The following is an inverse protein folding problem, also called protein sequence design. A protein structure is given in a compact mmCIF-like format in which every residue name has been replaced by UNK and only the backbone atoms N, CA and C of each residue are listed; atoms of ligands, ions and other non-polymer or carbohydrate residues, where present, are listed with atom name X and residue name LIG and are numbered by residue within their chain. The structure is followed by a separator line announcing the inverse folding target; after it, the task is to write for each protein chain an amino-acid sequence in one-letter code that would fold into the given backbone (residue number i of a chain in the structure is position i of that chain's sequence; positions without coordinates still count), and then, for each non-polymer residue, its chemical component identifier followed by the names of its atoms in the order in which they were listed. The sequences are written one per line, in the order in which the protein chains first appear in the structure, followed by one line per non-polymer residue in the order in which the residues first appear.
data_IF_616075164539
#
_entry.id   IF_616075164539
#
_cell.length_a   1.000
_cell.length_b   1.000
_cell.length_c   1.000
_cell.angle_alpha   90.00
_cell.angle_beta   90.00
_cell.angle_gamma   90.00
#
_symmetry.space_group_name_H-M   'P 1'
#
loop_
_entity.id
_entity.type
_entity.pdbx_description
1 polymer ?
#
# COMPACT_ATOMS: atom_id res chain seq x y z
N UNK A 1 0.48 32.50 16.07
CA UNK A 1 0.27 33.26 14.83
C UNK A 1 0.06 33.42 13.56
N UNK A 2 1.72 32.74 13.20
CA UNK A 2 1.65 31.95 11.68
C UNK A 2 0.39 30.86 11.55
N UNK A 3 0.74 29.89 12.25
CA UNK A 3 0.37 28.42 12.17
C UNK A 3 -1.39 29.25 12.39
N UNK A 4 -1.85 29.52 13.20
CA UNK A 4 -3.47 30.27 13.32
C UNK A 4 -3.91 31.06 12.24
N UNK A 5 -3.04 31.56 11.32
CA UNK A 5 -3.66 32.24 10.50
C UNK A 5 -3.41 31.24 9.06
N UNK A 6 -3.09 30.07 9.14
CA UNK A 6 -2.88 28.96 8.16
C UNK A 6 -3.91 28.08 8.25
N UNK A 7 -4.76 27.58 9.36
CA UNK A 7 -5.59 27.26 10.03
C UNK A 7 -6.95 27.12 8.78
N UNK A 8 -7.33 25.73 8.04
CA UNK A 8 -7.98 26.37 7.16
C UNK A 8 -9.82 25.79 7.63
N UNK A 9 -10.02 24.97 8.67
CA UNK A 9 -10.97 24.73 9.58
C UNK A 9 -11.67 25.91 9.62
N UNK A 10 -13.55 25.92 9.38
CA UNK A 10 -13.86 26.94 9.91
C UNK A 10 -13.97 28.60 9.34
N UNK A 11 -14.04 28.38 7.71
CA UNK A 11 -13.83 29.88 7.01
C UNK A 11 -15.17 29.83 6.28
N UNK A 12 -16.06 31.06 6.06
CA UNK A 12 -17.14 30.84 5.54
C UNK A 12 -16.53 31.25 4.01
N UNK A 13 -17.38 31.22 3.15
CA UNK A 13 -17.43 31.57 1.83
C UNK A 13 -16.14 32.86 1.46
N UNK A 14 -16.61 33.77 1.95
CA UNK A 14 -15.84 35.18 1.98
C UNK A 14 -14.17 35.30 2.40
N UNK A 15 -14.32 34.48 3.54
CA UNK A 15 -12.85 33.93 4.17
C UNK A 15 -12.16 33.05 3.28
N UNK A 16 -12.38 32.41 2.24
CA UNK A 16 -11.12 31.87 1.46
C UNK A 16 -10.63 32.37 0.87
N UNK A 17 -11.52 33.52 -0.16
CA UNK A 17 -10.32 34.54 -1.13
C UNK A 17 -8.99 35.35 -0.11
N UNK A 18 -9.59 35.14 1.06
CA UNK A 18 -8.21 36.11 1.81
C UNK A 18 -7.05 35.20 2.49
N UNK A 19 -7.84 33.77 2.26
CA UNK A 19 -7.20 32.78 3.09
C UNK A 19 -5.91 32.16 1.63
N UNK A 20 -6.19 31.98 0.47
CA UNK A 20 -5.50 31.57 -0.75
C UNK A 20 -4.52 32.59 -1.30
N UNK A 21 -5.46 34.20 -0.81
CA UNK A 21 -4.17 35.14 -0.86
C UNK A 21 -2.77 35.54 0.28
N UNK A 22 -2.87 35.14 0.78
CA UNK A 22 -2.03 34.88 2.54
C UNK A 22 -1.39 33.42 1.97
N UNK A 23 -1.63 32.46 1.56
CA UNK A 23 -0.86 31.42 1.47
C UNK A 23 0.09 31.28 -0.25
N UNK A 24 -0.83 32.49 -1.39
CA UNK A 24 0.14 32.77 -1.86
C UNK A 24 1.24 33.88 -1.83
N UNK A 25 1.12 34.78 -1.36
CA UNK A 25 2.02 35.95 -0.59
C UNK A 25 3.52 34.78 0.17
N UNK A 26 3.04 33.88 0.93
CA UNK A 26 3.85 32.78 2.12
C UNK A 26 4.73 32.19 1.08
N UNK A 27 4.40 31.68 0.37
CA UNK A 27 5.04 30.64 -0.78
C UNK A 27 6.01 31.52 -1.77
N UNK A 28 5.48 32.81 -1.78
CA UNK A 28 6.22 33.68 -2.94
C UNK A 28 7.21 34.39 -1.84
N UNK A 29 7.06 34.17 -0.56
CA UNK A 29 8.04 34.33 0.26
C UNK A 29 8.64 32.99 0.68
N UNK A 30 9.25 32.17 0.24
CA UNK A 30 9.78 31.44 -0.08
C UNK A 30 9.45 30.69 2.05
N UNK A 31 8.51 30.63 2.39
CA UNK A 31 7.97 30.57 3.61
C UNK A 31 8.62 28.94 4.12
N UNK A 32 8.20 27.84 3.29
CA UNK A 32 9.01 26.35 3.71
C UNK A 32 10.41 26.39 3.90
N UNK A 33 11.02 27.01 2.96
CA UNK A 33 12.47 27.29 2.79
C UNK A 33 13.04 27.99 4.26
N UNK A 34 12.60 28.54 4.24
CA UNK A 34 12.32 29.69 5.63
C UNK A 34 12.42 28.67 7.28
N UNK A 35 11.22 28.01 7.08
CA UNK A 35 10.80 27.30 8.04
C UNK A 35 11.91 26.14 8.05
N UNK A 36 12.76 25.70 7.25
CA UNK A 36 13.20 24.30 7.15
C UNK A 36 14.76 24.89 7.72
N UNK A 37 14.88 26.15 6.98
CA UNK A 37 16.30 26.23 7.46
C UNK A 37 16.27 26.38 9.15
N UNK A 38 15.32 27.23 9.89
CA UNK A 38 14.30 27.65 11.21
C UNK A 38 14.57 25.82 12.30
N UNK A 39 14.26 25.11 11.61
CA UNK A 39 13.78 23.60 12.11
C UNK A 39 15.46 23.25 12.16
N UNK A 40 16.14 23.01 11.08
CA UNK A 40 17.35 23.19 11.38
C UNK A 40 18.25 22.99 12.87
N UNK A 41 18.00 24.45 13.64
CA UNK A 41 18.28 25.32 14.14
C UNK A 41 18.00 24.86 15.94
N UNK A 42 17.07 24.09 15.95
CA UNK A 42 15.79 23.99 16.99
C UNK A 42 16.31 22.79 18.03
N UNK A 43 16.85 22.90 19.15
CA UNK A 43 16.93 22.05 19.92
C UNK A 43 15.49 21.18 20.86
N UNK A 44 14.95 20.36 20.28
CA UNK A 44 13.78 19.38 20.73
C UNK A 44 13.95 19.55 22.54
N UNK A 45 15.32 18.80 22.78
CA UNK A 45 15.44 19.01 24.59
C UNK A 45 14.77 20.22 25.29
N UNK A 46 14.61 21.26 24.50
CA UNK A 46 13.90 22.61 25.17
C UNK A 46 12.41 22.65 24.73
N UNK A 47 11.76 22.43 25.84
CA UNK A 47 10.63 22.33 25.33
C UNK A 47 9.54 23.37 24.35
N UNK A 48 9.91 24.76 24.48
CA UNK A 48 9.23 25.94 23.74
C UNK A 48 9.88 25.77 21.93
N UNK A 49 11.27 24.81 21.92
CA UNK A 49 11.77 24.56 20.74
C UNK A 49 11.29 23.44 20.10
N UNK A 50 10.63 22.81 20.94
CA UNK A 50 9.67 21.34 20.64
C UNK A 50 8.50 21.82 20.09
N UNK A 51 7.63 23.10 20.65
CA UNK A 51 6.34 23.27 20.43
C UNK A 51 6.91 24.22 19.29
N UNK A 52 7.97 24.67 19.11
CA UNK A 52 8.50 25.66 17.69
C UNK A 52 8.43 24.84 16.42
N UNK A 53 8.48 23.54 16.68
CA UNK A 53 8.97 22.52 15.60
C UNK A 53 7.63 21.49 15.05
N UNK A 54 6.23 21.76 16.27
CA UNK A 54 5.20 21.23 15.90
C UNK A 54 4.45 22.20 15.38
N UNK A 55 4.58 23.41 15.73
CA UNK A 55 3.58 24.48 15.04
C UNK A 55 4.52 24.38 13.56
N UNK A 56 6.05 24.60 12.94
CA UNK A 56 6.26 24.43 11.86
C UNK A 56 5.55 24.18 11.17
N UNK A 57 6.03 22.28 11.68
CA UNK A 57 4.69 21.25 10.88
C UNK A 57 3.67 21.29 10.38
N UNK A 58 2.53 22.21 11.06
CA UNK A 58 1.47 22.28 11.12
C UNK A 58 1.24 23.92 10.18
N UNK A 59 2.06 24.59 10.01
CA UNK A 59 1.69 25.62 9.30
C UNK A 59 2.38 24.96 7.78
N UNK A 60 3.34 24.04 7.55
CA UNK A 60 3.55 22.97 6.39
C UNK A 60 2.28 22.30 5.81
N UNK A 61 1.52 21.39 6.90
CA UNK A 61 0.72 20.45 6.43
C UNK A 61 -0.39 21.74 6.16
N UNK A 62 -1.44 22.52 6.49
CA UNK A 62 -2.09 23.32 6.27
C UNK A 62 -1.67 24.27 4.68
N UNK A 63 -0.16 24.44 4.53
CA UNK A 63 -0.17 25.02 3.11
C UNK A 63 -0.32 24.28 1.91
N UNK A 64 -0.12 22.70 2.45
CA UNK A 64 -0.21 21.44 1.81
C UNK A 64 -1.22 21.09 1.36
N UNK A 65 -2.12 21.34 2.31
CA UNK A 65 -3.71 21.29 2.05
C UNK A 65 -4.62 21.90 1.28
N UNK A 66 -4.42 22.96 1.50
CA UNK A 66 -4.29 24.20 0.42
C UNK A 66 -3.61 24.57 -0.86
N UNK A 67 -2.39 24.69 -1.19
CA UNK A 67 -1.86 23.53 -2.39
C UNK A 67 -0.87 22.74 -2.30
N UNK A 68 -1.38 21.39 -2.95
CA UNK A 68 -0.50 20.27 -3.02
C UNK A 68 0.82 20.69 -3.89
N UNK A 69 1.09 21.20 -4.66
CA UNK A 69 2.22 21.60 -5.64
C UNK A 69 3.45 22.04 -4.58
N UNK A 70 3.22 22.81 -3.60
CA UNK A 70 4.40 23.32 -2.64
C UNK A 70 5.14 21.98 -2.45
N UNK A 71 4.67 20.90 -1.80
CA UNK A 71 5.65 19.63 -1.69
C UNK A 71 6.79 19.59 -2.52
N UNK A 72 6.16 19.77 -3.94
CA UNK A 72 7.08 19.31 -5.13
C UNK A 72 8.61 20.20 -4.53
N UNK A 73 8.44 21.48 -4.47
CA UNK A 73 9.22 22.51 -4.23
C UNK A 73 10.12 22.76 -3.10
N UNK A 74 9.53 22.06 -2.28
CA UNK A 74 9.94 21.89 -0.21
C UNK A 74 10.65 20.96 -0.27
N UNK A 75 10.60 19.74 -1.09
CA UNK A 75 11.27 18.67 -1.18
C UNK A 75 12.76 18.45 -1.23
N UNK A 76 13.23 19.27 -2.69
CA UNK A 76 14.72 19.96 -2.87
C UNK A 76 14.83 20.74 -1.97
N UNK A 77 13.93 21.90 -1.42
CA UNK A 77 14.23 22.94 -0.44
C UNK A 77 15.19 22.39 1.11
N UNK A 78 14.95 20.57 1.16
CA UNK A 78 15.72 19.90 2.56
C UNK A 78 14.43 19.97 3.69
N UNK A 79 13.52 19.84 3.19
CA UNK A 79 12.33 19.32 4.12
C UNK A 79 12.31 17.79 3.92
N UNK A 80 12.46 17.07 2.93
CA UNK A 80 12.47 15.65 3.07
C UNK A 80 13.93 15.12 3.74
N UNK A 81 15.04 15.67 3.14
CA UNK A 81 16.23 15.36 4.53
C UNK A 81 15.74 15.73 5.62
N UNK A 82 15.32 16.80 6.29
CA UNK A 82 14.98 16.78 7.29
C UNK A 82 14.06 16.22 8.26
N UNK A 83 13.23 15.58 7.28
CA UNK A 83 12.00 14.88 8.03
C UNK A 83 12.70 13.69 8.22
N UNK A 84 13.50 12.99 6.78
CA UNK A 84 14.05 11.67 7.39
C UNK A 84 15.31 11.62 8.68
N UNK A 85 16.19 12.61 8.54
CA UNK A 85 16.52 13.34 9.62
C UNK A 85 16.25 13.12 11.03
N UNK A 86 15.03 13.65 10.69
CA UNK A 86 14.38 13.76 12.06
C UNK A 86 13.58 11.92 12.75
N UNK A 87 13.64 11.42 11.50
CA UNK A 87 12.69 10.21 11.83
C UNK A 87 13.51 9.49 12.47
N UNK A 88 14.98 9.33 11.70
CA UNK A 88 15.69 8.14 12.32
C UNK A 88 16.88 8.81 13.53
N UNK A 89 16.47 9.97 13.97
CA UNK A 89 17.50 10.33 15.12
C UNK A 89 16.37 9.38 16.32
N UNK A 90 17.81 8.82 16.84
CA UNK A 90 17.74 7.73 18.57
C UNK A 90 17.05 8.63 19.44
N UNK A 91 16.18 9.24 19.84
CA UNK A 91 15.23 9.76 20.44
C UNK A 91 14.09 8.52 20.91
N UNK A 92 13.40 9.08 21.75
CA UNK A 92 12.20 8.43 22.04
C UNK A 92 11.29 8.38 21.20
N UNK A 93 10.16 8.17 21.29
CA UNK A 93 8.66 8.28 20.18
C UNK A 93 8.22 9.42 21.25
N UNK A 94 7.78 10.44 20.60
CA UNK A 94 7.26 11.73 20.78
C UNK A 94 5.64 12.09 19.57
N UNK A 95 5.42 13.10 20.34
CA UNK A 95 4.07 13.56 19.26
C UNK A 95 5.04 14.32 18.00
N UNK A 96 6.32 14.76 17.83
CA UNK A 96 7.01 15.58 16.60
C UNK A 96 7.86 14.59 15.60
N UNK A 97 7.82 13.61 16.33
CA UNK A 97 7.82 12.15 15.95
C UNK A 97 6.59 11.55 14.73
N UNK A 98 5.78 11.35 15.64
CA UNK A 98 4.62 11.00 14.51
C UNK A 98 4.05 11.84 13.46
N UNK A 99 4.17 13.61 13.74
CA UNK A 99 3.74 14.57 12.76
C UNK A 99 4.81 14.77 11.43
N UNK A 100 6.45 14.32 12.13
CA UNK A 100 7.34 14.13 10.95
C UNK A 100 6.81 13.23 10.07
N UNK A 101 5.96 11.95 10.51
CA UNK A 101 5.65 10.85 9.95
C UNK A 101 4.55 11.18 8.76
N UNK A 102 3.27 11.63 9.37
CA UNK A 102 2.34 12.20 8.46
C UNK A 102 2.73 13.72 7.19
N UNK A 103 3.36 14.17 7.76
CA UNK A 103 4.29 15.34 7.08
C UNK A 103 5.05 14.67 5.74
N UNK A 104 5.73 13.52 6.11
CA UNK A 104 6.36 12.57 4.88
C UNK A 104 5.51 12.09 4.12
N UNK A 105 4.22 11.22 4.52
CA UNK A 105 3.26 10.67 3.75
C UNK A 105 2.36 11.74 2.74
N UNK A 106 2.18 13.17 3.28
CA UNK A 106 1.68 13.94 2.60
C UNK A 106 2.89 14.43 1.71
N UNK A 107 3.87 15.00 1.53
CA UNK A 107 4.77 15.02 0.67
C UNK A 107 5.21 14.01 -0.46
N UNK A 108 5.12 12.41 -0.22
CA UNK A 108 5.10 11.40 -0.99
C UNK A 108 4.05 11.28 -1.67
N UNK A 109 2.77 11.10 -1.33
CA UNK A 109 1.47 10.55 -1.54
C UNK A 109 1.50 11.07 -3.14
N UNK A 110 1.47 12.26 -3.78
CA UNK A 110 1.38 12.51 -5.25
C UNK A 110 2.60 12.78 -5.84
N UNK A 111 3.95 13.00 -5.22
CA UNK A 111 4.57 13.36 -6.39
C UNK A 111 6.11 12.78 -6.72
N UNK A 112 5.82 12.07 -7.85
CA UNK A 112 7.04 11.38 -8.10
C UNK A 112 8.42 12.00 -8.13
N UNK A 113 8.93 13.10 -8.53
CA UNK A 113 10.27 13.77 -8.10
C UNK A 113 10.46 13.77 -6.60
N UNK A 114 9.38 13.88 -5.44
CA UNK A 114 10.06 13.63 -3.73
C UNK A 114 10.33 12.23 -4.08
N UNK A 115 9.31 11.48 -4.45
CA UNK A 115 9.69 9.69 -4.55
C UNK A 115 10.90 9.43 -4.74
N UNK A 116 11.56 10.22 -5.91
CA UNK A 116 13.03 9.91 -6.60
C UNK A 116 13.87 10.50 -5.43
N UNK A 117 13.72 11.77 -4.98
CA UNK A 117 14.50 12.36 -4.07
C UNK A 117 14.81 11.72 -3.03
N UNK A 118 13.28 10.84 -2.25
CA UNK A 118 13.55 10.43 -1.41
C UNK A 118 14.77 9.20 -1.64
N UNK A 119 14.83 8.62 -2.54
CA UNK A 119 15.38 7.21 -3.31
C UNK A 119 16.98 7.51 -3.30
N UNK A 120 16.91 9.09 -3.54
CA UNK A 120 18.77 9.52 -3.73
C UNK A 120 19.27 9.93 -2.06
N UNK A 121 18.14 10.41 -1.57
CA UNK A 121 18.87 10.63 -0.52
C UNK A 121 18.73 9.17 1.04
N UNK A 122 18.95 8.46 0.57
CA UNK A 122 18.75 7.15 1.31
C UNK A 122 17.67 7.32 2.20
N UNK A 123 16.27 7.37 1.52
CA UNK A 123 15.06 7.59 2.27
C UNK A 123 14.52 6.04 2.82
N UNK A 124 14.88 5.34 1.64
CA UNK A 124 14.05 4.07 1.34
C UNK A 124 14.81 3.29 2.74
N UNK A 125 16.01 3.89 3.19
CA UNK A 125 16.66 2.59 4.16
C UNK A 125 16.48 2.86 5.82
N UNK A 126 16.34 4.27 5.58
CA UNK A 126 15.47 5.39 6.74
C UNK A 126 14.31 4.02 7.06
N UNK A 127 13.30 4.60 6.06
CA UNK A 127 12.00 3.67 6.37
C UNK A 127 12.21 2.45 6.42
N UNK A 128 12.99 1.76 5.85
CA UNK A 128 13.44 0.23 6.28
C UNK A 128 13.28 0.24 7.45
N UNK A 129 14.76 0.77 8.53
CA UNK A 129 15.10 1.03 9.73
C UNK A 129 14.12 1.23 10.72
N UNK A 130 13.11 1.88 10.39
CA UNK A 130 12.01 2.28 11.39
C UNK A 130 11.44 1.60 11.22
N UNK A 131 10.54 0.87 10.24
CA UNK A 131 9.52 -0.49 10.00
C UNK A 131 10.02 -1.48 10.77
N UNK A 132 11.84 -1.91 10.88
CA UNK A 132 12.28 -2.64 11.29
C UNK A 132 12.11 -2.68 12.90
N UNK A 133 11.54 -1.70 13.71
CA UNK A 133 11.36 -1.59 15.02
C UNK A 133 9.94 -2.63 15.43
N UNK A 134 9.49 -2.46 14.40
CA UNK A 134 8.29 -3.46 14.82
C UNK A 134 8.03 -4.70 14.20
N UNK A 135 9.25 -5.02 13.64
CA UNK A 135 9.50 -6.88 13.34
C UNK A 135 8.93 -7.77 13.98
N UNK A 136 9.08 -7.53 15.51
CA UNK A 136 8.72 -8.76 16.43
C UNK A 136 7.79 -8.19 17.45
N UNK A 137 7.56 -7.19 17.67
CA UNK A 137 6.98 -6.22 18.80
C UNK A 137 6.36 -5.25 18.08
N UNK A 138 4.72 -5.59 18.60
CA UNK A 138 3.46 -4.45 18.53
C UNK A 138 3.74 -2.88 19.26
N UNK A 139 3.46 -2.38 18.33
CA UNK A 139 3.34 -0.61 18.83
C UNK A 139 2.91 -0.54 20.23
N UNK A 140 3.91 0.52 20.89
CA UNK A 140 2.88 0.69 22.78
C UNK A 140 1.91 1.08 22.72
N UNK A 141 1.63 2.05 21.74
CA UNK A 141 0.60 3.27 21.96
C UNK A 141 0.10 3.37 20.23
N UNK A 142 -1.57 3.92 20.28
CA UNK A 142 -1.74 4.32 19.37
C UNK A 142 -1.24 5.57 18.31
N UNK A 143 -0.63 6.27 18.39
CA UNK A 143 -0.28 6.95 18.36
C UNK A 143 1.52 6.43 17.29
N UNK A 144 2.03 5.41 18.13
CA UNK A 144 2.81 5.00 17.47
C UNK A 144 2.65 3.50 16.31
N UNK A 145 1.47 3.11 16.82
CA UNK A 145 0.95 2.71 15.68
C UNK A 145 0.37 3.21 14.26
N UNK A 146 -0.35 4.38 14.70
CA UNK A 146 0.00 5.62 13.31
C UNK A 146 0.66 5.72 12.89
N UNK A 147 2.36 6.10 13.54
CA UNK A 147 3.51 6.62 13.01
C UNK A 147 3.64 5.56 11.89
N UNK A 148 3.40 4.11 12.42
CA UNK A 148 3.78 2.98 11.62
C UNK A 148 3.24 2.44 10.12
N UNK A 149 2.08 2.87 10.30
CA UNK A 149 0.73 2.82 9.08
C UNK A 149 1.43 4.33 8.12
N UNK A 150 1.86 5.30 8.65
CA UNK A 150 2.81 6.33 7.71
C UNK A 150 3.74 6.30 7.27
N UNK A 151 4.37 5.36 7.72
CA UNK A 151 5.72 4.52 7.14
C UNK A 151 5.52 3.80 6.48
N UNK A 152 4.30 2.87 6.71
CA UNK A 152 4.35 1.80 4.91
C UNK A 152 3.28 2.65 3.89
N UNK A 153 2.44 3.40 4.28
CA UNK A 153 1.98 4.10 3.33
C UNK A 153 3.28 4.71 2.47
N UNK A 154 4.02 5.75 3.40
CA UNK A 154 5.12 6.23 2.96
C UNK A 154 6.01 5.21 1.29
N UNK A 155 6.38 4.42 2.26
CA UNK A 155 7.04 3.50 1.38
C UNK A 155 6.18 3.01 0.34
N UNK A 156 5.08 2.37 0.35
CA UNK A 156 3.99 2.28 -0.89
C UNK A 156 4.01 2.66 -2.00
N UNK A 157 4.31 4.36 -1.89
CA UNK A 157 3.97 5.43 -2.40
C UNK A 157 5.41 5.17 -2.65
N UNK A 158 6.63 5.35 -2.30
CA UNK A 158 7.65 5.35 -2.70
C UNK A 158 8.17 3.94 -3.98
N UNK A 159 7.41 2.32 -4.30
CA UNK A 159 7.33 1.43 -4.43
C UNK A 159 6.89 1.93 -5.69
N UNK A 160 5.78 2.84 -5.96
CA UNK A 160 5.13 3.15 -7.22
C UNK A 160 6.17 3.67 -8.52
N UNK A 161 7.38 4.15 -8.13
CA UNK A 161 8.49 4.60 -8.62
C UNK A 161 9.64 3.34 -9.06
N UNK A 162 10.00 2.76 -10.05
CA UNK A 162 10.78 1.74 -10.34
C UNK A 162 12.05 1.95 -9.79
N UNK A 163 12.92 2.67 -9.62
CA UNK A 163 13.76 2.92 -8.92
C UNK A 163 13.96 2.53 -8.04
N UNK A 164 12.75 3.13 -6.86
CA UNK A 164 13.13 2.85 -5.26
C UNK A 164 12.36 1.34 -5.45
N UNK A 165 12.64 0.32 -6.38
CA UNK A 165 11.86 -1.05 -5.72
C UNK A 165 13.27 -1.94 -5.78
N UNK A 166 14.23 -1.09 -6.92
CA UNK A 166 16.21 -1.70 -6.79
C UNK A 166 16.39 -1.19 -5.12
N UNK A 167 16.26 0.41 -5.11
CA UNK A 167 16.69 0.44 -3.58
C UNK A 167 16.23 -0.42 -2.62
N UNK A 168 14.64 -0.99 -2.60
CA UNK A 168 13.53 -1.47 -1.56
C UNK A 168 14.94 -2.94 -1.34
N UNK A 169 15.05 -3.53 -2.95
CA UNK A 169 15.34 -4.96 -2.85
C UNK A 169 16.80 -4.66 -2.06
N UNK A 170 17.87 -3.92 -2.72
CA UNK A 170 19.22 -3.78 -1.98
C UNK A 170 18.97 -3.50 -0.46
N UNK A 171 18.20 -2.46 -0.11
CA UNK A 171 18.05 -2.54 1.42
C UNK A 171 17.20 -3.98 1.99
N UNK A 172 17.14 -4.94 1.76
CA UNK A 172 16.92 -6.09 2.25
C UNK A 172 15.18 -5.84 3.06
N UNK A 173 14.45 -5.15 1.75
CA UNK A 173 13.32 -5.09 2.29
C UNK A 173 12.17 -6.69 2.23
N UNK A 174 12.58 -6.96 1.28
CA UNK A 174 11.54 -8.28 1.08
C UNK A 174 12.07 -9.08 1.95
N UNK A 175 13.36 -8.98 2.74
CA UNK A 175 13.60 -9.71 4.22
C UNK A 175 12.90 -10.07 5.10
N UNK A 176 12.73 -8.27 5.33
CA UNK A 176 11.98 -7.68 6.59
C UNK A 176 10.92 -7.44 6.45
N UNK A 177 9.62 -7.58 5.34
CA UNK A 177 8.30 -7.91 4.83
C UNK A 177 7.83 -8.82 4.79
N UNK A 178 8.80 -10.58 4.66
CA UNK A 178 8.52 -11.93 4.92
C UNK A 178 9.04 -12.02 6.18
N UNK A 179 9.39 -11.49 7.11
CA UNK A 179 9.79 -11.86 8.60
C UNK A 179 8.91 -11.07 9.34
N UNK A 180 8.49 -9.96 9.05
CA UNK A 180 7.47 -9.39 9.77
C UNK A 180 5.58 -10.43 9.57
N UNK A 181 5.49 -11.00 8.41
CA UNK A 181 4.55 -11.59 7.49
C UNK A 181 4.56 -12.58 9.04
N UNK A 182 5.95 -13.00 8.97
CA UNK A 182 5.79 -14.58 9.77
C UNK A 182 5.52 -14.54 11.24
N UNK A 183 5.87 -13.31 11.47
CA UNK A 183 6.22 -12.81 13.15
C UNK A 183 4.38 -12.42 13.46
N UNK A 184 3.38 -12.59 12.97
CA UNK A 184 2.26 -12.34 12.75
C UNK A 184 1.61 -11.09 13.70
N UNK A 185 2.95 -10.04 13.80
CA UNK A 185 2.50 -8.68 14.45
C UNK A 185 1.47 -7.81 13.81
N UNK A 186 0.52 -6.39 14.13
CA UNK A 186 0.63 -5.47 13.74
C UNK A 186 0.84 -5.21 12.33
N UNK A 187 2.13 -5.36 12.42
CA UNK A 187 3.35 -5.11 11.04
C UNK A 187 2.87 -5.66 9.90
N UNK A 188 2.07 -7.00 10.72
CA UNK A 188 1.94 -8.28 9.13
C UNK A 188 0.92 -7.35 7.87
N UNK A 189 0.24 -6.58 8.39
CA UNK A 189 -0.60 -5.71 7.61
C UNK A 189 -0.32 -4.84 6.83
N UNK A 190 0.76 -3.91 7.34
CA UNK A 190 1.41 -2.80 6.26
C UNK A 190 2.78 -3.59 5.35
N UNK A 191 3.32 -4.50 5.94
CA UNK A 191 4.32 -6.06 4.94
C UNK A 191 3.39 -6.29 3.96
N UNK A 192 2.24 -7.16 3.94
CA UNK A 192 1.76 -7.55 3.02
C UNK A 192 1.47 -6.70 1.57
N UNK A 193 0.87 -4.96 2.10
CA UNK A 193 0.84 -3.88 1.13
C UNK A 193 1.97 -3.86 0.68
N UNK A 194 2.94 -3.56 1.55
CA UNK A 194 4.58 -3.91 0.79
C UNK A 194 4.51 -4.33 -0.55
N UNK A 195 4.44 -6.09 -0.07
CA UNK A 195 4.79 -7.00 -0.64
C UNK A 195 3.92 -6.76 -1.99
N UNK A 196 2.87 -6.46 -2.10
CA UNK A 196 2.08 -6.65 -3.21
C UNK A 196 2.35 -5.53 -4.31
N UNK A 197 2.81 -4.18 -3.68
CA UNK A 197 3.81 -2.77 -4.74
C UNK A 197 4.92 -3.81 -4.81
N UNK A 198 5.94 -3.95 -4.48
CA UNK A 198 7.24 -4.30 -4.37
C UNK A 198 7.17 -5.39 -5.61
N UNK A 199 6.26 -6.07 -5.85
CA UNK A 199 5.79 -7.53 -6.87
C UNK A 199 5.19 -7.04 -8.06
N UNK A 200 3.90 -6.27 -8.39
CA UNK A 200 3.65 -5.73 -9.21
C UNK A 200 4.21 -5.25 -10.33
N UNK A 201 3.08 -6.02 -11.39
CA UNK A 201 4.00 -5.27 -13.07
C UNK A 201 5.41 -5.63 -13.21
N UNK A 202 5.74 -5.39 -14.52
CA UNK A 202 6.57 -6.20 -14.65
C UNK A 202 8.23 -5.65 -14.05
N UNK A 203 8.40 -4.30 -13.93
CA UNK A 203 9.13 -3.56 -12.89
C UNK A 203 9.20 -4.39 -11.76
N UNK A 204 8.70 -5.79 -11.32
CA UNK A 204 8.72 -6.20 -10.21
C UNK A 204 9.18 -7.31 -10.38
N UNK A 205 9.94 -7.29 -11.24
CA UNK A 205 10.31 -8.85 -11.82
C UNK A 205 11.77 -9.53 -10.76
N UNK A 206 12.64 -8.87 -10.46
CA UNK A 206 13.82 -9.15 -9.61
C UNK A 206 13.06 -9.18 -8.74
N UNK A 207 12.02 -8.66 -8.06
CA UNK A 207 11.93 -8.58 -6.75
C UNK A 207 10.91 -9.70 -6.42
N UNK A 208 10.14 -9.92 -7.75
CA UNK A 208 9.20 -11.84 -7.69
C UNK A 208 10.48 -12.94 -7.64
N UNK A 209 11.92 -12.67 -8.08
CA UNK A 209 12.70 -13.86 -8.22
C UNK A 209 13.49 -14.25 -6.71
N UNK A 210 13.13 -12.38 -6.60
CA UNK A 210 14.17 -12.37 -4.67
C UNK A 210 13.04 -13.42 -3.56
N UNK A 211 12.23 -12.69 -3.75
CA UNK A 211 10.84 -13.11 -2.82
C UNK A 211 10.60 -14.96 -2.82
N UNK A 212 10.90 -15.74 -3.96
CA UNK A 212 11.04 -16.98 -4.01
C UNK A 212 11.96 -17.47 -3.74
N UNK A 213 13.25 -16.94 -3.68
CA UNK A 213 14.56 -17.21 -3.18
C UNK A 213 14.86 -17.53 -1.51
N UNK A 214 14.38 -16.40 -0.92
CA UNK A 214 14.41 -16.09 0.17
C UNK A 214 12.63 -16.87 0.98
N UNK A 215 12.27 -18.14 0.24
CA UNK A 215 11.60 -19.10 0.89
C UNK A 215 10.00 -17.80 1.13
N UNK A 216 9.56 -17.26 0.57
CA UNK A 216 8.55 -16.30 0.78
C UNK A 216 7.22 -16.74 -0.01
N UNK A 217 7.48 -18.49 -0.63
CA UNK A 217 6.59 -19.37 -1.08
C UNK A 217 6.02 -19.56 0.61
N UNK A 218 6.84 -20.08 1.75
CA UNK A 218 6.56 -20.57 2.72
C UNK A 218 5.50 -19.51 3.49
N UNK A 219 5.55 -18.23 3.16
CA UNK A 219 5.17 -16.95 3.99
C UNK A 219 3.40 -17.14 3.07
N UNK A 220 3.48 -16.52 2.01
CA UNK A 220 2.02 -16.32 1.32
C UNK A 220 1.38 -17.77 0.86
N UNK A 221 1.65 -18.83 0.99
CA UNK A 221 0.58 -19.89 0.98
C UNK A 221 -0.18 -20.11 1.88
N UNK A 222 0.17 -20.05 3.23
CA UNK A 222 -0.36 -20.27 4.69
C UNK A 222 -1.17 -18.98 4.51
N UNK A 223 -1.19 -17.45 3.97
CA UNK A 223 -1.94 -16.65 4.01
C UNK A 223 -2.95 -16.80 2.98
N UNK A 224 -2.05 -17.35 1.62
CA UNK A 224 -3.86 -18.03 0.55
C UNK A 224 -4.31 -19.32 1.37
N UNK A 225 -4.54 -19.70 2.14
CA UNK A 225 -4.92 -20.68 2.58
C UNK A 225 -5.91 -20.47 3.60
N UNK A 226 -5.74 -19.38 4.48
CA UNK A 226 -6.48 -18.73 5.88
C UNK A 226 -6.02 -17.76 5.99
N UNK A 227 -6.80 -16.82 5.40
CA UNK A 227 -6.82 -15.25 5.95
C UNK A 227 -7.02 -15.15 7.37
N UNK A 228 -6.18 -14.31 7.82
CA UNK A 228 -6.08 -14.10 9.42
C UNK A 228 -7.30 -13.21 9.70
N UNK A 229 -8.06 -12.83 10.69
CA UNK A 229 -8.69 -12.71 11.15
C UNK A 229 -8.46 -10.95 11.60
N UNK A 230 -9.39 -9.80 11.80
CA UNK A 230 -9.13 -8.47 11.64
C UNK A 230 -8.89 -8.43 12.81
N UNK A 231 -7.35 -7.69 13.13
CA UNK A 231 -6.56 -7.48 13.94
C UNK A 231 -6.91 -6.00 14.53
N UNK A 232 -8.60 -5.92 15.50
CA UNK A 232 -8.71 -4.61 16.06
C UNK A 232 -9.68 -3.78 15.09
N UNK A 233 -9.82 -2.49 15.08
CA UNK A 233 -10.43 -1.31 13.96
C UNK A 233 -9.55 -1.04 12.91
N UNK A 234 -8.33 -1.05 13.13
CA UNK A 234 -7.21 -0.51 12.22
C UNK A 234 -6.64 -1.53 11.43
N UNK A 235 -7.39 -2.75 10.70
CA UNK A 235 -6.20 -3.87 9.99
C UNK A 235 -7.19 -4.12 8.81
N UNK A 236 -6.64 -4.73 8.10
CA UNK A 236 -7.08 -5.59 6.64
C UNK A 236 -7.98 -6.29 6.89
N UNK A 237 -9.13 -5.66 6.17
CA UNK A 237 -10.66 -6.84 5.95
C UNK A 237 -10.06 -7.79 5.46
N UNK A 238 -10.90 -9.39 5.34
CA UNK A 238 -10.61 -10.75 5.45
C UNK A 238 -11.10 -10.24 3.29
N UNK A 239 -11.41 -9.57 3.04
CA UNK A 239 -11.60 -9.36 1.15
C UNK A 239 -10.17 -8.41 0.43
N UNK A 240 -9.46 -7.44 1.37
CA UNK A 240 -8.35 -6.73 1.45
C UNK A 240 -7.10 -7.67 1.48
N UNK A 241 -7.09 -8.60 2.49
CA UNK A 241 -6.05 -9.24 2.56
C UNK A 241 -6.11 -10.58 1.04
N UNK A 242 -6.97 -11.25 0.99
CA UNK A 242 -7.21 -11.73 0.19
C UNK A 242 -6.93 -11.20 -1.54
N UNK A 243 -7.22 -9.72 -1.81
CA UNK A 243 -6.80 -9.30 -2.70
C UNK A 243 -5.25 -9.50 -2.94
N UNK A 244 -4.66 -8.58 -1.48
CA UNK A 244 -2.75 -8.64 -1.80
C UNK A 244 -2.96 -9.77 -1.90
N UNK A 245 -3.39 -10.90 -1.49
CA UNK A 245 -2.19 -11.77 -1.34
C UNK A 245 -2.40 -12.69 -3.12
N UNK A 246 -3.52 -12.80 -3.44
CA UNK A 246 -3.55 -13.11 -4.49
C UNK A 246 -3.24 -12.52 -5.93
N UNK A 247 -3.49 -11.33 -5.67
CA UNK A 247 -2.47 -10.29 -6.57
C UNK A 247 -0.97 -10.62 -6.41
N UNK A 248 -0.34 -10.63 -4.96
CA UNK A 248 1.32 -11.16 -5.23
C UNK A 248 1.30 -12.57 -5.57
N UNK A 249 0.40 -13.52 -5.77
CA UNK A 249 0.60 -14.82 -6.53
C UNK A 249 0.48 -14.30 -8.18
N UNK A 250 -0.18 -13.49 -8.22
CA UNK A 250 -0.92 -13.20 -9.86
C UNK A 250 0.83 -12.51 -10.54
N UNK A 251 1.54 -11.33 -9.54
CA UNK A 251 2.82 -11.24 -9.90
C UNK A 251 3.71 -12.30 -10.22
N UNK A 252 3.75 -13.06 -9.03
CA UNK A 252 5.16 -14.22 -8.60
C UNK A 252 4.40 -15.10 -10.48
N UNK A 253 3.47 -15.57 -10.50
CA UNK A 253 3.45 -16.31 -11.68
C UNK A 253 3.49 -15.55 -13.20
N UNK A 254 3.29 -13.98 -13.12
CA UNK A 254 3.73 -12.87 -14.55
C UNK A 254 5.22 -13.19 -14.49
N UNK A 255 5.69 -12.50 -13.30
CA UNK A 255 7.58 -12.59 -13.58
C UNK A 255 8.28 -13.39 -12.86
N UNK A 256 7.95 -14.46 -12.07
CA UNK A 256 9.22 -15.49 -12.18
C UNK A 256 9.62 -16.18 -13.32
N UNK A 257 11.09 -16.46 -13.11
CA UNK A 257 12.17 -16.67 -14.31
C UNK A 257 11.48 -18.53 -13.68
N UNK A 258 12.04 -19.03 -14.95
CA UNK A 258 11.65 -20.71 -15.40
C UNK A 258 11.42 -21.36 -13.79
N UNK A 259 12.98 -21.76 -13.30
CA UNK A 259 13.01 -22.09 -12.16
C UNK A 259 12.21 -21.86 -10.46
N UNK A 260 11.90 -20.54 -10.47
CA UNK A 260 11.10 -19.99 -9.37
C UNK A 260 9.75 -20.22 -9.69
N UNK A 261 9.01 -20.31 -11.11
CA UNK A 261 8.34 -20.41 -11.69
C UNK A 261 7.81 -21.84 -11.21
N UNK A 262 8.73 -22.73 -11.51
CA UNK A 262 8.44 -24.11 -11.46
C UNK A 262 7.73 -24.28 -9.75
N UNK A 263 8.78 -23.85 -8.58
CA UNK A 263 8.66 -24.10 -7.36
C UNK A 263 7.28 -23.45 -7.09
N UNK A 264 7.07 -22.40 -7.83
CA UNK A 264 5.28 -21.47 -7.72
C UNK A 264 4.40 -22.81 -8.39
N UNK A 265 4.67 -23.42 -9.39
CA UNK A 265 3.62 -24.31 -9.68
C UNK A 265 3.82 -25.23 -9.09
N UNK A 266 4.46 -25.59 -8.93
CA UNK A 266 4.55 -27.15 -7.80
C UNK A 266 3.68 -27.16 -6.12
N UNK A 267 3.79 -25.66 -5.97
CA UNK A 267 2.74 -25.11 -4.66
C UNK A 267 1.27 -25.34 -4.89
N UNK A 268 0.82 -25.79 -6.42
CA UNK A 268 -0.35 -26.30 -6.50
C UNK A 268 -0.63 -27.59 -6.91
N UNK A 269 0.15 -28.19 -6.58
CA UNK A 269 0.87 -30.01 -6.92
C UNK A 269 0.62 -30.46 -5.23
N UNK A 270 0.82 -29.81 -4.05
CA UNK A 270 1.21 -29.88 -3.11
C UNK A 270 -0.63 -30.41 -2.36
N UNK A 271 -0.79 -31.71 -1.81
CA UNK A 271 -1.61 -32.02 -0.52
C UNK A 271 -2.88 -32.26 -1.38
N UNK A 272 -2.98 -33.40 -2.55
CA UNK A 272 -3.91 -33.69 -3.77
C UNK A 272 -4.27 -32.38 -4.04
N UNK A 273 -3.71 -31.02 -4.19
CA UNK A 273 -4.22 -29.98 -5.10
C UNK A 273 -4.95 -29.36 -4.24
N UNK A 274 -4.96 -29.26 -2.59
CA UNK A 274 -5.45 -28.73 -2.07
C UNK A 274 -6.13 -26.70 -2.65
N UNK A 275 -4.24 -25.96 -2.71
CA UNK A 275 -4.30 -24.96 -3.43
C UNK A 275 -5.38 -24.93 -4.33
N UNK A 276 -5.33 -26.00 -5.29
CA UNK A 276 -6.64 -25.73 -6.47
C UNK A 276 -8.10 -25.26 -5.87
N UNK A 277 -8.22 -26.22 -5.13
CA UNK A 277 -9.36 -26.36 -3.74
C UNK A 277 -9.81 -24.94 -3.65
N UNK A 278 -8.95 -24.81 -2.61
CA UNK A 278 -8.91 -23.22 -2.23
C UNK A 278 -9.31 -22.35 -3.18
N UNK A 279 -8.37 -22.35 -4.72
CA UNK A 279 -8.63 -21.01 -6.01
C UNK A 279 -9.99 -20.97 -6.07
N UNK A 280 -11.10 -22.53 -6.00
CA UNK A 280 -12.35 -22.44 -6.69
C UNK A 280 -13.07 -21.62 -5.46
N UNK A 281 -12.86 -22.34 -4.53
CA UNK A 281 -13.75 -21.76 -2.79
C UNK A 281 -13.20 -19.91 -3.29
N UNK A 282 -12.19 -19.38 -3.46
CA UNK A 282 -12.37 -18.39 -3.88
C UNK A 282 -13.27 -17.52 -4.82
N UNK A 283 -12.83 -18.32 -5.86
CA UNK A 283 -13.70 -18.02 -7.04
C UNK A 283 -14.99 -17.99 -6.75
N UNK A 284 -15.77 -18.93 -6.24
CA UNK A 284 -16.92 -19.02 -6.08
C UNK A 284 -17.80 -18.11 -5.30
N UNK A 285 -16.76 -17.65 -4.19
CA UNK A 285 -17.61 -16.93 -2.89
C UNK A 285 -17.27 -15.36 -3.97
N UNK A 286 -16.47 -14.93 -4.45
CA UNK A 286 -16.04 -13.57 -5.08
C UNK A 286 -17.61 -13.93 -6.27
N UNK A 287 -17.20 -14.92 -7.27
CA UNK A 287 -18.35 -15.05 -7.88
C UNK A 287 -19.65 -14.36 -7.60
N UNK A 288 -20.02 -14.97 -6.36
CA UNK A 288 -21.15 -14.49 -5.73
C UNK A 288 -21.20 -13.39 -5.39
N UNK A 289 -20.66 -12.86 -4.97
CA UNK A 289 -20.43 -11.28 -4.31
C UNK A 289 -20.98 -10.65 -5.57
N UNK A 290 -19.99 -10.97 -6.06
CA UNK A 290 -20.11 -9.84 -7.56
C UNK A 290 -21.64 -9.98 -8.61
N UNK A 291 -22.28 -11.14 -8.51
CA UNK A 291 -23.77 -11.30 -9.00
C UNK A 291 -24.44 -10.71 -8.19
N UNK A 292 -24.17 -11.06 -7.13
CA UNK A 292 -25.19 -10.03 -5.81
C UNK A 292 -25.09 -8.46 -6.14
N UNK A 293 -23.51 -8.07 -6.48
CA UNK A 293 -23.39 -6.68 -6.58
C UNK A 293 -24.23 -6.37 -8.10
N UNK A 294 -23.92 -7.27 -9.18
CA UNK A 294 -24.70 -6.83 -10.25
C UNK A 294 -26.04 -6.58 -10.66
N UNK A 295 -27.00 -7.42 -9.73
CA UNK A 295 -27.97 -7.38 -9.56
C UNK A 295 -28.99 -6.10 -8.44
N UNK A 296 -27.95 -6.02 -7.26
CA UNK A 296 -28.33 -4.57 -6.78
C UNK A 296 -28.22 -3.22 -8.07
N UNK A 297 -26.95 -3.19 -8.73
CA UNK A 297 -26.43 -2.53 -9.44
C UNK A 297 -27.69 -2.10 -10.84
N UNK A 298 -28.43 -3.39 -11.56
CA UNK A 298 -29.08 -3.35 -12.45
C UNK A 298 -30.56 -2.13 -11.76
N UNK A 299 -30.83 -2.35 -10.75
CA UNK A 299 -31.71 -1.67 -10.05
C UNK A 299 -31.54 -0.20 -9.75
N UNK A 300 -30.53 0.22 -9.03
CA UNK A 300 -29.99 1.58 -9.32
C UNK A 300 -29.68 2.35 -10.59
N UNK A 301 -29.08 1.45 -11.46
CA UNK A 301 -28.73 2.31 -12.46
C UNK A 301 -29.92 2.73 -13.28
N UNK A 302 -30.68 1.96 -13.12
CA UNK A 302 -32.05 2.29 -13.59
C UNK A 302 -33.06 3.56 -13.03
N UNK A 303 -33.00 4.03 -11.81
CA UNK A 303 -33.32 4.69 -10.80
C UNK A 303 -32.47 6.19 -10.86
N UNK A 304 -31.10 6.13 -10.78
CA UNK A 304 -30.33 6.90 -10.60
C UNK A 304 -29.54 7.42 -12.20
N UNK A 305 -29.69 6.59 -13.38
CA UNK A 305 -29.13 7.28 -14.19
C UNK A 305 -27.74 6.96 -14.18
N UNK A 306 -27.07 6.45 -13.41
CA UNK A 306 -25.64 6.24 -13.28
C UNK A 306 -24.99 5.94 -14.77
N UNK A 307 -23.98 6.48 -14.83
CA UNK A 307 -22.40 6.12 -16.14
C UNK A 307 -22.21 4.73 -15.95
N UNK A 308 -21.45 4.73 -16.81
CA UNK A 308 -20.89 3.07 -17.33
C UNK A 308 -19.55 3.32 -16.51
N UNK A 309 -18.79 4.17 -16.16
CA UNK A 309 -17.61 4.70 -15.44
C UNK A 309 -18.04 4.18 -13.58
N UNK A 310 -18.98 4.60 -13.51
CA UNK A 310 -18.91 4.89 -12.14
C UNK A 310 -19.80 3.21 -11.86
N UNK A 311 -20.26 2.75 -12.78
CA UNK A 311 -21.25 1.19 -12.24
C UNK A 311 -19.86 0.12 -12.61
N UNK A 312 -18.66 0.27 -13.46
CA UNK A 312 -17.32 -0.59 -12.71
C UNK A 312 -16.92 0.01 -11.73
N UNK A 313 -16.84 0.96 -11.14
CA UNK A 313 -16.61 1.54 -9.92
C UNK A 313 -17.00 0.69 -8.67
N UNK A 314 -18.44 0.49 -8.67
CA UNK A 314 -18.99 0.20 -7.64
C UNK A 314 -18.49 -1.43 -8.25
N UNK A 315 -18.79 -2.06 -9.38
CA UNK A 315 -18.26 -3.39 -9.70
C UNK A 315 -17.16 -3.91 -8.64
N UNK A 316 -15.89 -3.32 -8.82
CA UNK A 316 -14.67 -3.47 -8.55
C UNK A 316 -15.07 -2.99 -6.57
N UNK A 317 -15.85 -2.17 -6.30
CA UNK A 317 -16.04 -2.40 -4.80
C UNK A 317 -16.35 -4.05 -4.35
N UNK A 318 -17.43 -4.33 -5.69
CA UNK A 318 -18.26 -5.47 -5.35
C UNK A 318 -17.19 -6.98 -5.83
N UNK A 319 -15.72 -6.45 -5.88
CA UNK A 319 -14.54 -7.91 -5.61
C UNK A 319 -14.89 -8.15 -6.85
N UNK A 320 -14.95 -7.19 -8.13
CA UNK A 320 -14.30 -7.82 -9.19
C UNK A 320 -13.14 -8.12 -9.60
N UNK A 321 -12.43 -7.01 -9.34
CA UNK A 321 -10.75 -7.26 -9.67
C UNK A 321 -10.11 -8.36 -8.84
N UNK A 322 -11.04 -8.76 -7.06
CA UNK A 322 -10.51 -9.88 -6.49
C UNK A 322 -10.45 -11.47 -7.15
N UNK A 323 -11.80 -11.01 -7.85
CA UNK A 323 -12.16 -12.76 -8.95
C UNK A 323 -11.51 -12.65 -10.23
N UNK A 324 -11.02 -10.96 -11.23
CA UNK A 324 -10.12 -11.53 -12.27
C UNK A 324 -8.44 -11.94 -11.55
N UNK A 325 -8.18 -11.88 -10.84
CA UNK A 325 -7.11 -11.91 -10.22
C UNK A 325 -6.90 -13.43 -9.56
N UNK A 326 -8.16 -13.57 -8.91
CA UNK A 326 -8.03 -15.47 -8.93
C UNK A 326 -9.06 -16.25 -10.19
N UNK A 327 -9.20 -15.85 -10.87
CA UNK A 327 -9.68 -16.64 -12.15
C UNK A 327 -8.33 -16.48 -13.60
N UNK A 328 -7.55 -15.38 -13.10
CA UNK A 328 -6.09 -15.54 -13.94
C UNK A 328 -5.44 -16.09 -13.29
N UNK A 329 -5.24 -16.31 -11.76
CA UNK A 329 -4.37 -17.35 -11.33
C UNK A 329 -4.31 -18.67 -11.70
N UNK A 330 -5.72 -18.72 -12.12
CA UNK A 330 -6.64 -20.22 -12.32
C UNK A 330 -6.55 -20.87 -13.76
N UNK A 331 -6.26 -19.96 -14.84
CA UNK A 331 -6.31 -20.37 -16.10
C UNK A 331 -4.54 -20.26 -16.83
N UNK A 332 -3.87 -19.61 -15.34
CA UNK A 332 -2.32 -19.49 -15.80
C UNK A 332 -1.92 -20.88 -15.31
N UNK A 333 -2.12 -21.19 -14.00
CA UNK A 333 -1.96 -22.47 -13.78
C UNK A 333 -2.59 -23.91 -14.53
N UNK A 334 -3.58 -23.36 -14.87
CA UNK A 334 -4.06 -24.48 -15.58
C UNK A 334 -3.84 -24.99 -17.08
N UNK A 335 -3.19 -23.53 -17.88
CA UNK A 335 -2.24 -23.59 -18.66
C UNK A 335 -1.03 -24.27 -19.11
N UNK A 336 -0.19 -23.75 -17.94
CA UNK A 336 1.15 -23.58 -17.53
C UNK A 336 1.33 -25.11 -16.59
N UNK A 337 1.23 -25.09 -15.82
CA UNK A 337 0.69 -26.09 -14.83
C UNK A 337 0.66 -28.10 -15.24
N UNK A 338 0.98 -28.88 -14.63
CA UNK A 338 1.00 -30.09 -14.56
C UNK A 338 -0.60 -30.23 -15.34
N UNK A 339 -0.70 -30.95 -15.98
CA UNK A 339 -2.31 -31.60 -16.56
C UNK A 339 -3.77 -31.94 -15.29
N UNK A 340 -2.89 -32.62 -13.94
CA UNK A 340 -3.45 -33.12 -12.77
C UNK A 340 -4.26 -31.78 -12.37
N UNK A 341 -3.78 -30.19 -12.70
CA UNK A 341 -4.32 -28.93 -12.10
C UNK A 341 -5.55 -28.88 -13.15
N UNK A 342 -5.35 -29.07 -13.85
CA UNK A 342 -6.98 -28.66 -14.83
C UNK A 342 -8.05 -29.60 -15.01
N UNK A 343 -7.28 -30.96 -14.62
CA UNK A 343 -8.31 -32.04 -14.48
C UNK A 343 -9.08 -31.88 -12.85
N UNK A 344 -8.34 -31.36 -12.05
CA UNK A 344 -8.61 -30.78 -10.74
C UNK A 344 -10.07 -29.84 -10.64
N UNK A 345 -9.44 -28.54 -11.52
CA UNK A 345 -10.10 -28.04 -11.88
C UNK A 345 -11.79 -27.86 -12.65
N UNK A 346 -12.00 -28.82 -13.38
CA UNK A 346 -12.73 -29.44 -14.21
C UNK A 346 -14.16 -29.75 -12.91
N UNK A 347 -13.06 -30.70 -12.27
CA UNK A 347 -13.75 -32.36 -11.51
C UNK A 347 -14.95 -31.07 -10.72
N UNK A 348 -14.05 -29.87 -9.98
CA UNK A 348 -14.71 -29.19 -9.09
C UNK A 348 -16.01 -28.14 -9.49
N UNK A 349 -15.73 -27.47 -10.70
CA UNK A 349 -16.88 -26.69 -11.86
C UNK A 349 -17.76 -27.69 -11.87
N UNK A 350 -17.45 -29.29 -12.24
CA UNK A 350 -18.86 -30.06 -12.49
C UNK A 350 -19.59 -30.53 -11.77
N UNK A 351 -18.77 -30.48 -10.06
CA UNK A 351 -19.62 -30.78 -8.86
C UNK A 351 -20.34 -29.53 -8.61
N UNK A 352 -20.16 -28.19 -8.85
CA UNK A 352 -20.69 -27.52 -8.32
C UNK A 352 -21.83 -27.03 -9.73
N UNK A 353 -21.71 -28.01 -10.77
CA UNK A 353 -22.64 -27.09 -11.88
C UNK A 353 -21.97 -25.58 -12.69
N UNK A 354 -20.69 -25.53 -12.27
CA UNK A 354 -20.69 -24.26 -13.05
C UNK A 354 -19.61 -24.70 -14.17
N UNK A 355 -19.96 -23.48 -14.82
CA UNK A 355 -19.15 -23.86 -16.35
C UNK A 355 -18.20 -23.06 -16.68
N UNK A 356 -16.89 -23.14 -17.14
CA UNK A 356 -15.75 -22.83 -18.34
C UNK A 356 -15.65 -21.36 -18.07
N UNK A 357 -17.14 -21.39 -19.37
CA UNK A 357 -17.38 -20.26 -20.22
C UNK A 357 -17.69 -18.73 -19.14
N UNK A 358 -18.13 -19.11 -17.99
CA UNK A 358 -18.17 -18.13 -17.16
C UNK A 358 -17.05 -17.47 -16.55
N UNK A 359 -16.11 -18.33 -16.21
CA UNK A 359 -14.57 -18.15 -15.93
C UNK A 359 -14.02 -16.97 -17.31
N UNK A 360 -14.21 -17.23 -18.47
CA UNK A 360 -13.77 -16.57 -20.30
C UNK A 360 -14.45 -15.47 -20.03
N UNK A 361 -15.81 -15.28 -19.66
CA UNK A 361 -16.35 -13.97 -19.30
C UNK A 361 -16.16 -13.18 -18.65
N UNK A 362 -15.81 -13.37 -17.17
CA UNK A 362 -15.12 -12.40 -16.46
C UNK A 362 -13.88 -11.83 -16.92
N UNK A 363 -13.03 -12.78 -17.44
CA UNK A 363 -11.75 -12.38 -18.11
C UNK A 363 -11.74 -11.62 -19.63
N UNK A 364 -13.17 -11.52 -19.92
CA UNK A 364 -13.12 -10.87 -21.07
C UNK A 364 -14.42 -9.76 -20.70
N UNK A 365 -14.44 -9.70 -19.45
CA UNK A 365 -15.67 -8.26 -18.90
C UNK A 365 -16.73 -8.26 -19.56
N UNK A 366 -17.41 -9.61 -19.91
CA UNK A 366 -18.42 -10.08 -20.22
C UNK A 366 -19.57 -10.03 -19.47
#
# INVERSE_FOLDING_TARGET
MVQEMTEVEDREDEESDGAEALVEALLEGQVVTILVHNLQRLDESHKAEGDGVHNSLGIIENLAEVRPEMCTEAGPGGLLAWLLKRLRAKLPFDANKLYASEILAICIQNSEENRRLLGEIDGIDVLLQQLAVFKRHDPATNEEQEMMENLFDTLCACLMLTINRELFLRGEGLQLMNLMLREKKLSRNGALRVLDHALTGGEGADNCNKFVEILGLRTIFPLFMKTPGKHGKKGLTKDQHEEHVISIIVSLLRNCRPNQRTRLLNKFTENDHEKVDRLLELHFKYLEKVLATNYALEEQAKAENLGEDELYLRRLDGGLFTLQLVDYVMLDVCATGPPSIKRRVLKILNLRNASVKTIKNIMRGE
#
